data_IF_209036468380
#
_entry.id   IF_209036468380
#
_cell.length_a   1.000
_cell.length_b   1.000
_cell.length_c   1.000
_cell.angle_alpha   90.00
_cell.angle_beta   90.00
_cell.angle_gamma   90.00
#
_symmetry.space_group_name_H-M   'P 1'
#
loop_
_entity.id
_entity.type
_entity.pdbx_description
1 polymer ?
#
# COMPACT_ATOMS: atom_id res chain seq x y z
N UNK A 1 21.38 -5.47 31.65
CA UNK A 1 21.86 -5.88 29.94
C UNK A 1 21.50 -5.24 29.47
N UNK A 2 22.44 -4.40 28.55
CA UNK A 2 22.26 -3.19 27.73
C UNK A 2 22.22 -3.95 26.03
N UNK A 3 21.20 -3.41 25.31
CA UNK A 3 21.14 -3.56 23.77
C UNK A 3 22.09 -2.70 23.19
N UNK A 4 22.74 -3.22 22.51
CA UNK A 4 23.83 -2.44 21.60
C UNK A 4 23.56 -2.38 20.21
N UNK A 5 23.98 -1.35 19.24
CA UNK A 5 23.84 -1.00 17.98
C UNK A 5 24.50 -1.80 17.51
N UNK A 6 24.79 -2.47 16.29
CA UNK A 6 25.48 -2.37 15.22
C UNK A 6 25.99 -1.62 14.93
N UNK A 7 27.66 -1.93 14.65
CA UNK A 7 28.40 -0.87 13.61
C UNK A 7 28.10 -0.58 12.16
N UNK A 8 27.86 -1.47 11.31
CA UNK A 8 27.28 -1.57 10.30
C UNK A 8 25.83 -1.32 9.72
N UNK A 9 25.00 -2.52 10.38
CA UNK A 9 23.74 -1.97 9.81
C UNK A 9 22.62 -1.16 11.04
N UNK A 10 23.36 -0.90 11.72
CA UNK A 10 22.59 -0.19 12.73
C UNK A 10 21.15 -0.53 13.70
N UNK A 11 21.16 -2.41 13.18
CA UNK A 11 20.47 -2.58 13.86
C UNK A 11 20.80 -3.01 15.02
N UNK A 12 19.80 -3.45 16.17
CA UNK A 12 19.67 -3.71 17.60
C UNK A 12 20.50 -5.44 17.85
N UNK A 13 21.38 -5.22 18.79
CA UNK A 13 22.12 -6.53 19.42
C UNK A 13 21.78 -6.98 20.67
N UNK A 14 21.37 -7.99 21.12
CA UNK A 14 20.55 -8.54 22.02
C UNK A 14 22.04 -9.52 22.75
N UNK A 15 22.18 -9.54 23.86
CA UNK A 15 22.99 -10.17 24.52
C UNK A 15 23.40 -11.95 24.57
N UNK A 16 24.50 -12.42 24.12
CA UNK A 16 24.87 -13.97 23.38
C UNK A 16 24.95 -13.07 21.49
N UNK A 17 24.78 -12.11 21.12
CA UNK A 17 24.32 -12.35 19.77
C UNK A 17 25.33 -11.80 18.94
N UNK A 18 26.40 -11.98 17.66
CA UNK A 18 26.96 -10.72 17.08
C UNK A 18 28.32 -11.33 17.12
N UNK A 19 29.70 -10.39 16.90
CA UNK A 19 30.38 -10.73 17.08
C UNK A 19 31.01 -9.20 17.42
N UNK A 20 31.94 -9.06 18.66
CA UNK A 20 32.86 -7.70 18.55
C UNK A 20 34.02 -7.96 18.41
N UNK A 21 34.65 -6.91 17.67
CA UNK A 21 35.70 -6.43 16.91
C UNK A 21 36.33 -5.73 17.92
N UNK A 22 37.73 -5.78 18.45
CA UNK A 22 38.57 -4.82 18.95
C UNK A 22 40.07 -4.65 18.23
N UNK A 23 39.41 -3.17 18.00
CA UNK A 23 40.94 -2.48 16.88
C UNK A 23 42.01 -1.89 18.27
N UNK A 24 42.86 -2.04 17.54
CA UNK A 24 44.46 -1.44 18.88
C UNK A 24 44.51 -0.14 18.98
N UNK A 25 43.72 0.13 18.58
CA UNK A 25 42.97 1.67 18.69
C UNK A 25 42.25 1.88 19.61
N UNK A 26 42.07 0.56 20.81
CA UNK A 26 41.14 0.34 21.94
C UNK A 26 39.40 0.96 21.31
N UNK A 27 39.10 0.94 19.80
CA UNK A 27 37.80 1.17 19.36
C UNK A 27 36.94 -0.40 19.27
N UNK A 28 36.13 -0.62 20.12
CA UNK A 28 35.28 -1.63 19.97
C UNK A 28 34.35 -1.52 18.75
N UNK A 29 34.20 -2.39 17.82
CA UNK A 29 33.04 -2.59 17.16
C UNK A 29 32.07 -3.53 17.47
N UNK A 30 31.00 -3.68 17.36
CA UNK A 30 29.86 -4.46 17.60
C UNK A 30 29.07 -4.69 15.92
N UNK A 31 28.91 -6.13 15.91
CA UNK A 31 28.57 -6.85 14.82
C UNK A 31 26.81 -7.23 14.84
N UNK A 32 25.83 -7.05 14.25
CA UNK A 32 24.81 -7.83 14.25
C UNK A 32 25.15 -9.25 14.22
N UNK A 33 25.66 -9.37 12.71
CA UNK A 33 25.55 -10.70 11.74
C UNK A 33 26.82 -11.02 11.22
N UNK A 34 27.63 -11.81 10.72
CA UNK A 34 28.66 -12.48 9.65
C UNK A 34 28.32 -11.11 8.96
N UNK A 35 27.76 -11.15 8.29
CA UNK A 35 27.19 -10.06 6.71
C UNK A 35 27.81 -8.76 7.20
N UNK A 36 27.68 -8.14 8.08
CA UNK A 36 28.32 -7.15 8.60
C UNK A 36 29.59 -6.93 8.99
N UNK A 37 29.91 -7.92 9.49
CA UNK A 37 31.49 -8.11 9.69
C UNK A 37 32.24 -8.51 8.83
N UNK A 38 31.45 -9.03 8.12
CA UNK A 38 32.20 -9.17 6.16
C UNK A 38 32.31 -8.12 5.74
N UNK A 39 31.57 -7.46 5.48
CA UNK A 39 31.24 -6.32 4.90
C UNK A 39 32.14 -5.09 5.65
N UNK A 40 32.67 -5.20 6.96
CA UNK A 40 33.33 -4.47 7.31
C UNK A 40 35.15 -4.70 7.19
N UNK A 41 35.17 -6.47 7.18
CA UNK A 41 36.74 -6.65 6.55
C UNK A 41 36.95 -6.48 5.44
N UNK A 42 35.94 -6.49 4.65
CA UNK A 42 35.89 -6.05 2.93
C UNK A 42 36.39 -4.57 2.99
N UNK A 43 36.15 -3.47 3.87
CA UNK A 43 35.97 -2.20 3.74
C UNK A 43 35.18 -1.33 3.33
N UNK A 44 33.86 -2.28 3.08
CA UNK A 44 32.59 -1.44 2.65
C UNK A 44 32.08 -0.57 3.51
N UNK A 45 31.79 0.76 2.97
CA UNK A 45 31.03 2.13 3.36
C UNK A 45 29.66 1.94 3.60
N UNK A 46 29.05 1.76 4.98
CA UNK A 46 27.76 1.54 5.44
C UNK A 46 27.09 2.95 4.63
N UNK A 47 27.76 4.11 4.49
CA UNK A 47 26.69 5.21 4.18
C UNK A 47 26.61 5.01 2.21
N UNK A 48 27.52 4.48 1.43
CA UNK A 48 27.01 3.63 0.18
C UNK A 48 25.99 2.26 0.09
N UNK A 49 25.79 1.74 1.32
CA UNK A 49 25.04 0.17 1.13
C UNK A 49 23.76 0.44 1.54
N UNK A 50 23.29 0.25 0.23
CA UNK A 50 21.58 0.52 0.23
C UNK A 50 20.56 0.19 1.02
N UNK A 51 21.03 -0.85 2.18
CA UNK A 51 20.33 -2.08 2.96
C UNK A 51 20.39 -1.34 4.13
N UNK A 52 21.53 -0.37 4.89
CA UNK A 52 22.18 -0.16 6.32
C UNK A 52 20.75 0.89 6.30
N UNK A 53 20.71 1.49 7.69
CA UNK A 53 20.22 2.49 8.37
C UNK A 53 21.05 3.60 8.09
N UNK A 54 22.48 3.86 8.39
CA UNK A 54 23.14 4.89 7.44
C UNK A 54 22.87 5.72 6.19
N UNK A 55 23.01 4.32 5.27
CA UNK A 55 22.33 5.06 3.67
C UNK A 55 20.94 5.63 3.64
N UNK A 56 20.25 5.43 4.57
CA UNK A 56 18.62 5.85 4.36
C UNK A 56 18.31 6.55 5.24
N UNK A 57 19.42 7.08 6.28
CA UNK A 57 19.16 8.21 6.37
C UNK A 57 19.98 9.46 5.76
N UNK A 58 21.35 9.32 5.07
CA UNK A 58 22.01 10.31 4.35
C UNK A 58 21.19 10.38 3.21
N UNK A 59 20.63 9.17 2.57
CA UNK A 59 19.41 9.38 1.28
C UNK A 59 18.43 9.86 1.08
N UNK A 60 17.55 10.25 2.63
CA UNK A 60 16.21 10.94 2.79
C UNK A 60 15.36 10.40 2.67
N UNK A 61 15.87 9.16 3.44
CA UNK A 61 15.17 7.82 3.22
C UNK A 61 13.56 7.44 4.99
N UNK A 62 14.32 8.32 5.35
CA UNK A 62 14.30 7.79 7.07
C UNK A 62 14.32 9.29 7.40
N UNK A 63 13.33 10.12 8.52
CA UNK A 63 13.41 10.96 8.92
C UNK A 63 14.73 11.23 9.99
N UNK A 64 15.62 12.31 9.88
CA UNK A 64 16.80 12.09 10.36
C UNK A 64 17.12 12.97 11.37
N UNK A 65 16.21 14.18 11.47
CA UNK A 65 16.31 15.48 12.37
C UNK A 65 14.78 15.32 12.85
N UNK A 66 14.81 14.75 14.62
CA UNK A 66 13.42 15.03 14.73
C UNK A 66 14.03 15.13 16.75
N UNK A 67 12.80 15.59 17.69
CA UNK A 67 12.88 16.17 18.82
C UNK A 67 12.83 14.52 19.59
N UNK A 68 11.88 13.68 18.99
CA UNK A 68 11.87 12.46 19.50
C UNK A 68 13.43 11.92 19.63
N UNK A 69 14.17 11.97 18.53
CA UNK A 69 15.66 11.36 18.85
C UNK A 69 16.39 11.71 19.98
N UNK A 70 16.27 12.76 20.44
CA UNK A 70 17.33 13.27 21.74
C UNK A 70 17.03 12.76 22.74
N UNK A 71 15.79 11.94 23.38
CA UNK A 71 15.42 11.27 24.40
C UNK A 71 16.24 9.90 24.88
N UNK A 72 17.07 9.16 23.26
CA UNK A 72 17.74 8.37 23.54
C UNK A 72 19.09 8.28 23.50
N UNK A 73 19.61 9.76 24.17
CA UNK A 73 21.07 10.04 24.40
C UNK A 73 22.08 9.16 25.98
N UNK A 74 22.97 8.94 25.23
CA UNK A 74 23.78 8.33 26.41
C UNK A 74 24.11 9.02 27.55
N UNK A 75 23.38 8.84 28.89
CA UNK A 75 23.74 9.45 30.00
C UNK A 75 25.16 8.86 30.67
N UNK A 76 25.73 9.89 30.68
CA UNK A 76 27.53 9.88 31.40
C UNK A 76 27.25 10.16 33.61
N UNK A 77 26.31 11.03 33.88
CA UNK A 77 26.07 11.04 35.22
C UNK A 77 25.01 10.32 35.76
N UNK A 78 24.99 9.48 36.57
CA UNK A 78 23.67 8.80 36.83
C UNK A 78 22.84 9.77 38.23
N UNK A 79 21.77 9.25 38.51
CA UNK A 79 20.98 9.94 39.07
C UNK A 79 20.21 9.14 40.22
N UNK A 80 20.17 9.31 41.35
CA UNK A 80 19.92 8.53 42.23
C UNK A 80 18.27 7.93 41.96
N UNK A 81 18.33 6.73 42.23
CA UNK A 81 16.75 6.28 42.44
C UNK A 81 15.73 7.05 43.11
N UNK A 82 14.56 7.08 42.00
CA UNK A 82 13.47 7.52 42.24
C UNK A 82 12.47 6.83 41.89
N UNK A 83 11.13 6.03 42.52
CA UNK A 83 10.33 5.17 42.64
C UNK A 83 9.52 6.30 41.02
N UNK A 84 8.50 6.80 41.60
CA UNK A 84 8.39 8.34 40.78
C UNK A 84 8.47 9.17 39.92
N UNK A 85 10.04 8.59 39.92
CA UNK A 85 10.98 9.45 38.80
C UNK A 85 10.50 8.58 37.73
N UNK A 86 10.92 7.01 37.97
CA UNK A 86 10.92 6.05 37.37
C UNK A 86 9.65 5.13 36.55
N UNK A 87 8.34 5.52 37.50
CA UNK A 87 7.06 5.02 36.70
C UNK A 87 6.90 6.30 35.50
N UNK A 88 7.02 7.72 35.79
CA UNK A 88 6.93 8.52 35.11
C UNK A 88 7.73 8.51 33.91
N UNK A 89 9.19 8.14 33.48
CA UNK A 89 9.63 7.93 32.69
C UNK A 89 9.24 6.89 31.92
N UNK A 90 8.88 5.50 32.54
CA UNK A 90 8.28 4.51 31.96
C UNK A 90 6.92 4.88 30.81
N UNK A 91 6.05 5.43 31.50
CA UNK A 91 4.49 6.41 30.83
C UNK A 91 5.02 7.10 29.58
N UNK A 92 6.38 8.49 29.83
CA UNK A 92 6.67 8.71 29.05
C UNK A 92 7.38 7.98 27.70
N UNK A 93 8.15 6.97 27.92
CA UNK A 93 8.39 6.38 26.58
C UNK A 93 7.65 6.01 25.79
N UNK A 94 6.59 5.33 26.47
CA UNK A 94 5.53 4.95 25.52
C UNK A 94 5.16 5.96 24.76
N UNK A 95 4.96 6.46 25.16
CA UNK A 95 4.17 8.09 24.84
C UNK A 95 5.14 8.29 23.59
N UNK A 96 6.58 8.62 23.64
CA UNK A 96 7.90 9.18 23.04
C UNK A 96 7.66 7.79 21.66
N UNK A 97 7.62 6.73 22.13
CA UNK A 97 8.04 5.87 20.67
C UNK A 97 6.12 5.79 20.01
N UNK A 98 4.99 6.18 20.87
CA UNK A 98 4.33 6.41 19.25
C UNK A 98 3.88 7.33 18.42
N UNK A 99 4.76 8.60 19.07
CA UNK A 99 4.69 9.66 18.32
C UNK A 99 6.04 9.70 17.08
N UNK A 100 7.23 8.94 17.87
CA UNK A 100 8.43 8.74 16.96
C UNK A 100 7.63 7.69 15.79
N UNK A 101 6.50 6.74 15.84
CA UNK A 101 6.30 5.75 15.12
C UNK A 101 5.29 6.39 13.81
N UNK A 102 4.50 7.24 14.47
CA UNK A 102 3.73 8.29 13.86
C UNK A 102 3.99 9.17 12.80
N UNK A 103 5.41 10.20 13.51
CA UNK A 103 5.95 10.30 12.66
C UNK A 103 7.11 10.16 11.33
N UNK A 104 7.54 8.75 11.92
CA UNK A 104 8.29 8.19 10.60
C UNK A 104 7.72 7.36 9.27
N UNK A 105 6.08 7.34 9.79
CA UNK A 105 5.34 6.25 9.10
C UNK A 105 4.67 7.59 7.78
N UNK A 106 4.72 8.37 8.98
CA UNK A 106 3.87 9.96 7.59
C UNK A 106 5.12 10.73 6.82
N UNK A 107 6.18 10.85 7.60
CA UNK A 107 7.76 11.43 6.58
C UNK A 107 7.50 9.73 5.49
N UNK A 108 7.71 8.76 5.45
CA UNK A 108 7.56 7.57 4.81
C UNK A 108 6.65 7.88 3.12
N UNK A 109 5.14 8.18 4.03
CA UNK A 109 4.19 7.89 3.26
C UNK A 109 3.86 9.34 1.97
N UNK A 110 4.67 10.48 2.77
CA UNK A 110 4.82 11.39 1.59
C UNK A 110 5.55 11.42 1.02
N UNK A 111 6.33 10.56 1.06
CA UNK A 111 7.84 10.35 0.27
C UNK A 111 7.28 9.64 -0.76
N UNK A 112 6.44 8.12 -0.66
CA UNK A 112 5.84 7.17 -1.18
C UNK A 112 4.85 7.96 -2.43
N UNK A 113 3.61 8.83 -1.66
CA UNK A 113 2.54 9.86 -2.47
C UNK A 113 3.47 10.28 -4.33
N UNK A 114 4.57 10.41 -3.81
CA UNK A 114 5.21 11.23 -5.21
C UNK A 114 5.09 10.17 -6.19
N UNK A 115 5.18 8.85 -6.03
CA UNK A 115 5.75 8.14 -6.61
C UNK A 115 4.47 7.56 -7.23
N UNK A 116 3.15 7.83 -6.55
CA UNK A 116 1.53 7.57 -7.25
C UNK A 116 1.65 8.43 -8.51
N UNK A 117 1.97 9.71 -8.22
CA UNK A 117 1.62 10.85 -9.34
C UNK A 117 2.75 10.54 -10.88
N UNK A 118 3.67 9.88 -10.74
CA UNK A 118 4.56 9.89 -12.15
C UNK A 118 4.18 8.17 -12.39
N UNK A 119 3.51 7.33 -11.59
CA UNK A 119 2.91 6.19 -12.32
C UNK A 119 1.71 6.43 -13.00
N UNK A 120 1.25 7.00 -12.15
CA UNK A 120 -0.75 7.83 -13.14
C UNK A 120 0.13 7.96 -14.87
N UNK A 121 1.23 9.03 -15.11
CA UNK A 121 1.55 9.74 -16.10
C UNK A 121 2.14 8.58 -16.84
N UNK A 122 2.83 7.58 -16.14
CA UNK A 122 3.41 6.63 -17.09
C UNK A 122 2.45 5.84 -17.67
N UNK A 123 1.16 4.77 -16.74
CA UNK A 123 -0.06 4.45 -16.86
C UNK A 123 -0.48 5.22 -18.26
N UNK A 124 -1.20 6.29 -18.26
CA UNK A 124 -1.44 7.27 -19.51
C UNK A 124 -1.05 7.43 -20.70
N UNK A 125 0.57 7.57 -20.20
CA UNK A 125 1.57 7.48 -21.38
C UNK A 125 1.37 6.24 -22.26
N UNK A 126 1.42 5.00 -21.56
CA UNK A 126 1.36 3.60 -22.07
C UNK A 126 0.00 3.05 -22.67
N UNK A 127 -0.94 3.79 -22.18
CA UNK A 127 -2.51 3.64 -23.09
C UNK A 127 -2.44 4.35 -23.90
N UNK A 128 -1.69 5.75 -24.16
CA UNK A 128 -2.19 6.24 -25.39
C UNK A 128 -1.38 5.76 -26.37
N UNK A 129 0.45 5.19 -26.15
CA UNK A 129 1.37 4.42 -27.04
C UNK A 129 0.55 3.04 -27.28
N UNK A 130 -0.20 2.61 -26.30
CA UNK A 130 -0.23 0.82 -26.67
C UNK A 130 -1.90 0.69 -27.13
N UNK A 131 -2.62 1.75 -27.34
CA UNK A 131 -3.95 1.76 -27.48
C UNK A 131 -4.58 0.85 -28.49
N UNK A 132 -3.55 0.50 -29.84
CA UNK A 132 -3.62 -0.70 -30.87
C UNK A 132 -3.67 -1.98 -30.08
N UNK A 133 -3.66 -2.27 -28.91
CA UNK A 133 -3.37 -3.66 -28.37
C UNK A 133 -4.65 -4.14 -27.68
N UNK A 134 -5.24 -2.99 -27.54
CA UNK A 134 -6.25 -3.42 -26.29
C UNK A 134 -7.57 -2.95 -27.21
N UNK A 135 -8.43 -4.20 -27.15
CA UNK A 135 -9.90 -4.08 -28.30
C UNK A 135 -10.46 -3.13 -27.24
N UNK A 136 -11.18 -1.71 -27.74
CA UNK A 136 -11.52 -0.92 -27.13
C UNK A 136 -12.99 -1.52 -26.17
N UNK A 137 -12.86 -0.89 -24.80
CA UNK A 137 -13.88 -1.39 -23.80
C UNK A 137 -15.61 -1.16 -24.23
N UNK A 138 -15.57 -0.28 -25.30
CA UNK A 138 -16.88 0.34 -25.81
C UNK A 138 -17.34 -0.82 -26.95
N UNK A 139 -15.92 -1.53 -27.68
CA UNK A 139 -16.33 -2.28 -28.21
C UNK A 139 -17.61 -3.56 -28.19
N UNK A 140 -17.29 -4.22 -26.61
CA UNK A 140 -18.32 -4.93 -26.00
C UNK A 140 -19.23 -4.72 -25.67
N UNK A 141 -19.83 -3.16 -25.24
CA UNK A 141 -20.74 -2.92 -24.49
C UNK A 141 -21.79 -2.46 -25.47
N UNK A 142 -20.83 -1.58 -26.69
CA UNK A 142 -21.87 -1.73 -28.20
C UNK A 142 -22.68 -2.91 -28.22
N UNK A 143 -22.21 -3.88 -28.31
CA UNK A 143 -22.66 -5.35 -28.22
C UNK A 143 -23.57 -5.91 -27.73
N UNK A 144 -23.72 -5.71 -26.38
CA UNK A 144 -24.98 -6.04 -25.26
C UNK A 144 -26.13 -5.51 -25.53
N UNK A 145 -25.42 -3.65 -25.70
CA UNK A 145 -26.42 -2.48 -25.29
C UNK A 145 -27.66 -2.94 -26.83
N UNK A 146 -27.11 -3.05 -28.19
CA UNK A 146 -27.93 -3.53 -29.28
C UNK A 146 -28.71 -5.10 -29.14
N UNK A 147 -28.26 -6.06 -28.17
CA UNK A 147 -28.61 -7.43 -27.84
C UNK A 147 -30.17 -6.83 -26.76
N UNK A 148 -29.26 -5.68 -25.92
CA UNK A 148 -30.51 -5.46 -24.67
C UNK A 148 -31.83 -4.90 -25.60
N UNK A 149 -31.31 -3.24 -26.49
CA UNK A 149 -32.14 -3.05 -27.53
C UNK A 149 -33.17 -3.68 -28.17
N UNK A 150 -32.58 -5.00 -28.61
CA UNK A 150 -33.52 -6.01 -29.80
C UNK A 150 -34.21 -7.27 -28.84
N UNK A 151 -33.93 -7.21 -27.74
CA UNK A 151 -34.64 -8.32 -26.70
C UNK A 151 -35.88 -7.33 -25.91
N UNK A 152 -36.38 -5.86 -26.21
CA UNK A 152 -37.18 -4.68 -25.98
C UNK A 152 -38.32 -4.57 -27.27
N UNK A 153 -38.19 -5.34 -28.35
CA UNK A 153 -39.29 -5.43 -29.19
C UNK A 153 -40.89 -4.97 -29.03
N UNK A 154 -41.30 -3.83 -29.64
CA UNK A 154 -43.12 -3.41 -28.73
C UNK A 154 -43.70 -4.11 -29.65
N UNK A 155 -44.26 -5.41 -29.12
CA UNK A 155 -45.33 -5.71 -29.73
C UNK A 155 -46.91 -4.76 -29.31
N UNK A 156 -48.20 -4.54 -30.71
CA UNK A 156 -49.13 -3.58 -30.65
C UNK A 156 -50.06 -4.37 -29.98
N UNK A 157 -50.28 -4.57 -28.78
CA UNK A 157 -51.70 -5.16 -27.93
C UNK A 157 -52.66 -4.52 -28.58
N UNK A 158 -53.73 -4.97 -29.36
CA UNK A 158 -55.24 -4.55 -29.09
C UNK A 158 -56.20 -4.66 -28.58
N UNK A 159 -56.50 -3.26 -27.62
CA UNK A 159 -56.84 -2.95 -27.09
C UNK A 159 -58.70 -2.56 -27.38
N UNK A 160 -59.99 -3.10 -27.07
CA UNK A 160 -60.99 -2.58 -27.22
C UNK A 160 -61.88 -2.11 -26.81
N UNK A 161 -62.09 -0.59 -26.98
CA UNK A 161 -62.51 0.50 -26.17
C UNK A 161 -64.21 0.85 -26.88
N UNK A 162 -64.79 1.33 -26.05
CA UNK A 162 -66.29 0.74 -25.74
C UNK A 162 -66.95 2.82 -26.00
N UNK A 163 -66.74 3.22 -27.11
CA UNK A 163 -67.21 4.89 -26.79
C UNK A 163 -68.65 5.13 -26.19
N UNK A 164 -68.87 6.54 -25.99
CA UNK A 164 -69.96 6.92 -24.62
C UNK A 164 -70.99 6.79 -25.73
N UNK A 165 -71.37 6.03 -27.03
CA UNK A 165 -72.26 6.06 -27.53
C UNK A 165 -72.60 4.19 -27.75
N UNK A 166 -71.95 3.42 -27.46
CA UNK A 166 -71.73 2.32 -27.45
C UNK A 166 -71.38 1.26 -28.19
N UNK A 167 -70.75 2.10 -29.25
CA UNK A 167 -70.02 1.96 -30.33
C UNK A 167 -68.10 1.37 -29.73
N UNK A 168 -68.19 -0.14 -30.32
CA UNK A 168 -66.85 -0.90 -29.80
C UNK A 168 -65.59 0.15 -31.24
N UNK A 169 -64.18 0.68 -30.62
CA UNK A 169 -63.81 0.87 -31.59
C UNK A 169 -62.66 -0.03 -31.09
N UNK A 170 -61.28 -0.13 -32.26
CA UNK A 170 -60.32 -0.60 -31.83
C UNK A 170 -59.11 0.48 -32.11
N UNK A 171 -58.24 0.27 -30.58
CA UNK A 171 -57.11 1.02 -31.04
C UNK A 171 -55.46 0.29 -30.86
N UNK A 172 -54.93 0.48 -31.68
CA UNK A 172 -53.54 0.55 -31.16
C UNK A 172 -52.56 0.92 -30.47
N UNK A 173 -52.20 0.41 -29.24
CA UNK A 173 -51.41 1.44 -28.26
C UNK A 173 -50.26 0.14 -28.19
N UNK A 174 -48.81 1.16 -27.94
CA UNK A 174 -47.79 0.54 -27.94
C UNK A 174 -47.52 0.01 -26.05
N UNK A 175 -47.20 -1.45 -25.89
CA UNK A 175 -46.96 -1.62 -24.82
C UNK A 175 -45.53 -2.64 -24.83
N UNK A 176 -44.52 -2.15 -23.78
CA UNK A 176 -43.50 -2.71 -23.87
C UNK A 176 -43.68 -4.22 -22.48
N UNK A 177 -43.32 -5.15 -23.31
CA UNK A 177 -43.22 -6.63 -22.68
C UNK A 177 -42.23 -7.46 -22.63
N UNK A 178 -41.34 -7.65 -21.63
CA UNK A 178 -39.87 -8.21 -21.72
C UNK A 178 -40.16 -9.81 -22.59
N UNK A 179 -39.16 -10.15 -23.96
CA UNK A 179 -39.23 -10.75 -24.24
C UNK A 179 -38.72 -12.41 -23.76
N UNK A 180 -40.05 -13.28 -23.37
CA UNK A 180 -40.57 -14.42 -22.39
C UNK A 180 -39.13 -15.21 -23.01
N UNK A 181 -38.40 -14.94 -21.48
CA UNK A 181 -37.43 -16.35 -20.64
C UNK A 181 -37.40 -17.45 -21.85
N UNK A 182 -36.84 -18.21 -23.08
CA UNK A 182 -36.81 -19.45 -22.93
C UNK A 182 -35.40 -19.83 -22.21
N UNK A 183 -36.24 -20.94 -21.39
CA UNK A 183 -35.23 -21.21 -20.27
C UNK A 183 -34.38 -22.08 -21.28
N UNK A 184 -32.77 -21.84 -21.77
CA UNK A 184 -31.49 -22.68 -22.45
C UNK A 184 -31.03 -23.06 -21.05
N UNK A 185 -31.76 -24.33 -21.13
CA UNK A 185 -31.32 -25.62 -20.33
C UNK A 185 -29.59 -25.91 -21.41
N UNK A 186 -28.57 -25.55 -21.15
CA UNK A 186 -27.48 -25.76 -21.48
C UNK A 186 -26.78 -26.02 -20.56
N UNK A 187 -26.95 -27.46 -19.91
CA UNK A 187 -26.05 -28.28 -19.53
C UNK A 187 -24.40 -28.77 -20.32
N UNK A 188 -23.49 -27.58 -19.80
CA UNK A 188 -22.65 -27.49 -19.96
C UNK A 188 -21.51 -27.24 -19.38
N UNK A 189 -20.38 -28.66 -19.29
CA UNK A 189 -19.63 -29.50 -18.20
C UNK A 189 -18.92 -28.16 -17.85
N UNK A 190 -18.66 -27.73 -16.75
CA UNK A 190 -16.94 -26.86 -16.87
C UNK A 190 -16.35 -27.88 -15.64
N UNK A 191 -14.92 -28.21 -16.70
CA UNK A 191 -13.63 -28.98 -16.55
C UNK A 191 -12.65 -27.42 -16.53
N UNK A 192 -12.47 -27.25 -15.00
CA UNK A 192 -11.24 -26.97 -14.84
C UNK A 192 -10.90 -25.17 -14.67
#
# INVERSE_FOLDING_TARGET
MRIETCYFCSSRIYPGHGIQFVRNDCKIFRFCRSKCHAAFKKKKNPRKTKWTKAYRKTAGKELAIDPSFEFEKRRHAPVKYNRELWTKTIEAMKKVEEIRQRRANNYIMQRLRKGREVEWQRDVREVQRDISLIRSPAAGLKQRQALEATEMEVEPETIEVVDSKGRKQIIEAPVMVPATAEMIEDGGEVDL
#
